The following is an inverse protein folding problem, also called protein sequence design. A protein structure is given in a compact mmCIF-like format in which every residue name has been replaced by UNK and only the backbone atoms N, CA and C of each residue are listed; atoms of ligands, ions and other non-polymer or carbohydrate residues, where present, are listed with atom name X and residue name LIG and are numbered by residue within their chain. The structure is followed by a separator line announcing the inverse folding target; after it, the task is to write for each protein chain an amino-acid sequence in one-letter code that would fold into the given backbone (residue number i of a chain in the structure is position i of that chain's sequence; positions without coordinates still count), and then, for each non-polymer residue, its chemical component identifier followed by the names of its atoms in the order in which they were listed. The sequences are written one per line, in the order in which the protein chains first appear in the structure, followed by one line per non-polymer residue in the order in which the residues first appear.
data_IF_522166489537
#
_entry.id   IF_522166489537
#
_cell.length_a   1.000
_cell.length_b   1.000
_cell.length_c   1.000
_cell.angle_alpha   90.00
_cell.angle_beta   90.00
_cell.angle_gamma   90.00
#
_symmetry.space_group_name_H-M   'P 1'
#
loop_
_entity.id
_entity.type
_entity.pdbx_description
1 polymer ?
#
# COMPACT_ATOMS: atom_id res chain seq x y z
N UNK A 1 31.32 19.60 29.73
CA UNK A 1 31.81 20.49 28.56
C UNK A 1 31.24 20.83 27.50
N UNK A 2 29.52 20.52 27.58
CA UNK A 2 28.20 21.18 26.72
C UNK A 2 28.53 20.17 25.19
N UNK A 3 28.42 18.76 25.84
CA UNK A 3 28.14 17.68 24.50
C UNK A 3 27.16 17.14 24.46
N UNK A 4 26.76 17.05 23.41
CA UNK A 4 25.17 16.75 23.13
C UNK A 4 25.15 15.41 22.45
N UNK A 5 24.15 14.94 21.54
CA UNK A 5 24.08 13.81 20.75
C UNK A 5 21.98 13.90 20.89
N UNK A 6 22.24 14.06 18.85
CA UNK A 6 20.69 14.31 18.52
C UNK A 6 20.35 12.65 17.82
N UNK A 7 19.38 12.08 17.76
CA UNK A 7 18.87 11.13 17.82
C UNK A 7 17.20 11.28 16.95
N UNK A 8 17.09 11.23 15.61
CA UNK A 8 16.27 11.44 15.25
C UNK A 8 14.74 10.42 15.86
N UNK A 9 13.17 10.47 15.75
CA UNK A 9 12.84 9.48 15.92
C UNK A 9 12.12 9.44 14.23
N UNK A 10 12.42 8.29 13.63
CA UNK A 10 12.08 7.94 12.27
C UNK A 10 10.66 7.05 12.75
N UNK A 11 10.53 6.68 13.71
CA UNK A 11 9.00 6.07 13.83
C UNK A 11 7.96 7.13 14.27
N UNK A 12 8.29 8.28 14.43
CA UNK A 12 7.90 9.46 14.52
C UNK A 12 6.55 10.03 12.98
N UNK A 13 5.25 9.60 12.96
CA UNK A 13 4.73 10.02 11.53
C UNK A 13 4.74 11.33 11.38
N UNK A 14 4.66 12.23 12.25
CA UNK A 14 4.86 13.14 11.42
C UNK A 14 6.19 14.34 11.13
N UNK A 15 7.52 13.09 11.56
CA UNK A 15 8.60 13.29 10.87
C UNK A 15 8.85 12.99 9.47
N UNK A 16 8.03 11.03 9.37
CA UNK A 16 7.87 10.80 8.18
C UNK A 16 7.03 11.01 7.25
N UNK A 17 6.16 11.86 7.15
CA UNK A 17 5.02 12.72 6.72
C UNK A 17 5.93 13.85 6.47
N UNK A 18 7.20 14.24 6.66
CA UNK A 18 7.40 15.73 6.14
C UNK A 18 8.69 15.70 4.93
N UNK A 19 7.27 16.47 3.76
CA UNK A 19 7.86 16.74 2.37
C UNK A 19 9.23 17.24 2.55
N UNK A 20 9.94 17.29 1.32
CA UNK A 20 11.28 17.98 0.59
C UNK A 20 11.24 19.35 1.18
N UNK A 21 10.14 20.56 0.95
CA UNK A 21 9.72 21.68 1.16
C UNK A 21 9.13 21.61 2.87
N UNK A 22 9.28 20.73 3.82
CA UNK A 22 8.56 20.72 5.20
C UNK A 22 9.91 20.78 6.30
N UNK A 23 9.45 21.33 7.07
CA UNK A 23 10.68 20.66 8.16
C UNK A 23 10.17 20.84 9.60
N UNK A 24 10.11 20.32 10.59
CA UNK A 24 10.01 20.34 12.37
C UNK A 24 11.17 20.93 13.21
N UNK A 25 11.10 21.06 13.70
CA UNK A 25 12.18 22.58 15.63
C UNK A 25 11.97 21.50 16.48
N UNK A 26 13.18 20.94 16.96
CA UNK A 26 13.04 20.85 18.61
C UNK A 26 14.00 22.17 19.39
N UNK A 27 13.66 22.28 20.18
CA UNK A 27 13.90 23.60 20.65
C UNK A 27 14.54 23.23 21.90
N UNK A 28 15.97 23.11 22.94
CA UNK A 28 16.23 22.77 24.02
C UNK A 28 16.39 23.79 24.50
N UNK A 29 16.38 24.66 25.71
CA UNK A 29 17.05 25.57 26.59
C UNK A 29 17.95 24.91 27.34
N UNK A 30 18.85 25.36 27.74
CA UNK A 30 20.15 25.27 28.69
C UNK A 30 20.47 26.58 29.39
N UNK A 31 20.89 26.29 30.62
CA UNK A 31 21.47 27.35 31.42
C UNK A 31 22.88 26.64 31.58
N UNK A 32 23.46 27.66 31.75
CA UNK A 32 25.19 27.66 32.69
C UNK A 32 25.07 28.16 33.37
N UNK A 33 26.08 27.74 34.98
CA UNK A 33 26.64 28.73 35.81
C UNK A 33 27.82 28.48 36.11
N UNK A 34 28.38 30.17 36.30
CA UNK A 34 29.95 30.21 36.47
C UNK A 34 30.34 29.40 37.83
N UNK A 35 31.61 29.80 38.49
CA UNK A 35 32.06 29.67 39.78
C UNK A 35 31.23 29.96 41.02
N UNK A 36 30.96 31.29 40.60
CA UNK A 36 29.74 32.46 41.89
C UNK A 36 28.50 31.75 41.77
N UNK A 37 28.11 31.58 41.00
CA UNK A 37 26.86 31.00 40.40
C UNK A 37 26.17 32.02 39.39
N UNK A 38 26.56 32.85 38.93
CA UNK A 38 25.57 33.63 37.91
C UNK A 38 25.51 33.05 36.72
N UNK A 39 24.43 32.86 36.46
CA UNK A 39 23.60 31.92 35.09
C UNK A 39 23.24 32.54 34.22
N UNK A 40 23.68 31.88 32.76
CA UNK A 40 22.97 32.66 31.20
C UNK A 40 22.55 30.98 30.63
N UNK A 41 21.72 31.81 30.37
CA UNK A 41 20.26 30.97 29.20
C UNK A 41 20.83 31.07 28.11
N UNK A 42 20.54 29.80 27.40
CA UNK A 42 20.78 29.90 25.98
C UNK A 42 19.86 29.08 25.23
N UNK A 43 19.60 28.94 24.17
CA UNK A 43 18.53 27.61 22.84
C UNK A 43 19.52 27.18 21.89
N UNK A 44 19.17 25.74 21.89
CA UNK A 44 19.57 24.94 21.10
C UNK A 44 18.54 24.81 20.06
N UNK A 45 18.71 24.74 19.16
CA UNK A 45 17.92 24.79 17.94
C UNK A 45 17.91 23.69 16.75
N UNK A 46 17.77 22.73 16.86
CA UNK A 46 17.81 21.56 15.15
C UNK A 46 16.40 21.83 14.67
N UNK A 47 16.76 21.87 13.20
CA UNK A 47 16.05 21.58 12.44
C UNK A 47 16.19 20.68 11.60
N UNK A 48 15.07 19.67 11.53
CA UNK A 48 14.86 18.32 10.36
C UNK A 48 13.88 18.68 9.55
N UNK A 49 14.66 18.71 8.63
CA UNK A 49 14.25 19.03 7.43
C UNK A 49 13.79 17.54 6.47
N UNK A 50 12.54 17.99 5.51
CA UNK A 50 11.84 16.44 5.53
C UNK A 50 12.85 16.10 4.26
N UNK A 51 12.19 14.83 3.89
CA UNK A 51 12.91 14.21 2.39
C UNK A 51 11.48 13.64 1.83
N UNK A 52 11.17 13.78 0.17
CA UNK A 52 10.20 13.16 0.20
C UNK A 52 10.48 12.04 -0.74
N UNK A 53 10.10 11.05 -0.09
CA UNK A 53 10.21 9.78 0.03
C UNK A 53 8.91 8.45 -0.84
N UNK A 54 9.04 8.99 -2.37
CA UNK A 54 8.11 8.33 -2.61
C UNK A 54 7.59 6.78 -2.63
N UNK A 55 6.23 6.68 -3.23
CA UNK A 55 5.72 5.25 -2.83
C UNK A 55 6.02 3.98 -3.66
N UNK A 56 5.88 2.68 -3.76
CA UNK A 56 6.21 1.49 -4.69
C UNK A 56 4.93 0.51 -4.48
N UNK A 57 4.52 -0.21 -5.42
CA UNK A 57 3.63 -1.26 -5.24
C UNK A 57 4.16 -2.24 -6.21
N UNK A 58 4.24 -3.35 -5.83
CA UNK A 58 4.91 -4.49 -6.87
C UNK A 58 2.89 -5.70 -6.89
N UNK A 59 2.69 -5.64 -7.48
CA UNK A 59 2.25 -7.27 -8.08
C UNK A 59 2.70 -8.15 -8.44
N UNK A 60 3.34 -9.63 -7.99
CA UNK A 60 3.89 -10.62 -8.39
C UNK A 60 2.76 -11.21 -9.95
N UNK A 61 3.81 -11.32 -10.96
CA UNK A 61 3.66 -12.51 -11.95
C UNK A 61 3.50 -13.85 -11.56
N UNK A 62 2.65 -14.58 -11.00
CA UNK A 62 1.87 -16.12 -10.68
C UNK A 62 2.43 -16.91 -12.10
N UNK A 63 1.64 -16.17 -12.75
CA UNK A 63 1.65 -17.29 -14.19
C UNK A 63 3.04 -17.49 -14.74
N UNK A 64 4.12 -16.51 -14.55
CA UNK A 64 5.46 -16.95 -15.06
C UNK A 64 5.54 -16.27 -16.20
N UNK A 65 6.49 -15.92 -16.95
CA UNK A 65 6.95 -14.86 -18.06
C UNK A 65 6.35 -15.50 -19.19
N UNK A 66 5.34 -15.80 -19.51
CA UNK A 66 4.53 -16.61 -20.67
C UNK A 66 2.79 -16.89 -20.94
N UNK A 67 2.74 -16.29 -18.95
CA UNK A 67 1.02 -16.49 -19.18
C UNK A 67 0.35 -15.31 -19.60
N UNK A 68 -0.57 -15.20 -19.83
CA UNK A 68 -1.12 -13.65 -19.41
C UNK A 68 -1.86 -13.22 -17.97
N UNK A 69 -1.44 -12.00 -18.00
CA UNK A 69 -2.34 -11.43 -16.66
C UNK A 69 -1.16 -12.26 -15.59
N UNK A 70 -1.22 -11.46 -13.69
CA UNK A 70 -0.59 -11.96 -13.07
C UNK A 70 -0.66 -13.24 -12.25
N UNK A 71 -1.88 -13.82 -12.81
CA UNK A 71 -3.27 -14.45 -11.94
C UNK A 71 -3.84 -15.52 -13.26
N UNK A 72 -4.37 -16.70 -12.76
CA UNK A 72 -5.16 -17.51 -13.54
C UNK A 72 -6.42 -18.15 -12.84
N UNK A 73 -7.15 -17.96 -13.43
CA UNK A 73 -8.72 -18.60 -13.08
C UNK A 73 -9.55 -19.41 -14.05
N UNK A 74 -10.20 -20.25 -13.86
CA UNK A 74 -10.73 -20.66 -15.00
C UNK A 74 -12.23 -21.03 -14.80
N UNK A 75 -13.46 -20.65 -15.76
CA UNK A 75 -14.49 -20.58 -15.39
C UNK A 75 -15.09 -22.31 -15.99
N UNK A 76 -13.96 -23.16 -16.21
CA UNK A 76 -14.64 -24.46 -16.32
C UNK A 76 -15.03 -25.47 -14.82
N UNK A 77 -13.94 -24.13 -13.76
CA UNK A 77 -14.11 -24.49 -12.39
C UNK A 77 -15.42 -24.07 -12.08
N UNK A 78 -16.48 -23.12 -12.47
CA UNK A 78 -17.10 -22.76 -12.10
C UNK A 78 -18.68 -23.86 -12.08
N UNK A 79 -19.77 -23.65 -10.68
CA UNK A 79 -20.22 -24.65 -10.88
C UNK A 79 -20.98 -25.23 -11.97
N UNK A 80 -21.21 -24.96 -12.88
CA UNK A 80 -22.12 -25.19 -13.97
C UNK A 80 -21.10 -25.80 -14.96
N UNK A 81 -19.83 -25.30 -14.41
CA UNK A 81 -18.61 -25.79 -15.97
C UNK A 81 -18.56 -26.93 -16.35
N UNK A 82 -17.21 -27.14 -17.53
CA UNK A 82 -16.97 -28.14 -17.57
C UNK A 82 -16.02 -29.10 -16.88
N UNK A 83 -16.01 -28.41 -15.91
CA UNK A 83 -14.79 -29.22 -14.94
C UNK A 83 -14.87 -28.33 -13.15
N UNK A 84 -16.63 -28.85 -12.99
CA UNK A 84 -16.69 -27.96 -11.65
C UNK A 84 -15.58 -28.50 -10.30
N UNK A 85 -15.14 -27.63 -9.57
CA UNK A 85 -13.98 -27.87 -8.47
C UNK A 85 -12.54 -27.55 -9.21
N UNK A 86 -12.55 -27.28 -10.26
CA UNK A 86 -11.15 -26.66 -10.87
C UNK A 86 -10.92 -25.14 -10.27
N UNK A 87 -9.87 -24.33 -10.30
CA UNK A 87 -9.57 -23.69 -9.75
C UNK A 87 -10.28 -22.25 -10.75
N UNK A 88 -11.58 -21.84 -10.14
CA UNK A 88 -12.60 -20.47 -10.47
C UNK A 88 -12.08 -19.26 -9.22
N UNK A 89 -11.24 -19.40 -8.40
CA UNK A 89 -10.92 -18.64 -7.32
C UNK A 89 -9.17 -18.51 -7.28
N UNK A 90 -8.35 -17.69 -7.10
CA UNK A 90 -7.14 -17.53 -6.36
C UNK A 90 -7.21 -16.71 -5.54
N UNK A 91 -5.80 -17.21 -4.51
CA UNK A 91 -5.50 -16.60 -3.18
C UNK A 91 -3.86 -15.89 -3.51
N UNK A 92 -4.02 -14.55 -3.23
CA UNK A 92 -2.52 -13.98 -3.63
C UNK A 92 -2.50 -12.65 -2.66
N UNK A 93 -1.21 -11.93 -3.16
CA UNK A 93 -1.11 -10.79 -2.22
C UNK A 93 -0.22 -9.68 -3.33
N UNK A 94 -0.39 -8.72 -2.68
CA UNK A 94 0.54 -7.12 -3.25
C UNK A 94 1.46 -6.73 -2.53
N UNK A 95 2.65 -6.11 -2.67
CA UNK A 95 3.30 -5.26 -1.68
C UNK A 95 3.53 -3.86 -1.83
N UNK A 96 3.04 -3.20 -1.04
CA UNK A 96 3.22 -1.75 -1.20
C UNK A 96 4.14 -1.12 -0.65
N UNK A 97 5.26 -0.32 -0.70
CA UNK A 97 6.19 0.59 0.09
C UNK A 97 5.78 2.16 -0.22
N UNK A 98 5.71 2.70 1.26
CA UNK A 98 5.56 4.27 1.32
C UNK A 98 5.69 4.76 2.94
N UNK A 99 7.18 5.15 2.69
CA UNK A 99 8.06 5.44 3.46
C UNK A 99 7.67 6.53 4.42
N UNK A 100 6.89 7.47 3.65
CA UNK A 100 6.24 9.03 4.43
C UNK A 100 4.93 8.33 4.78
N UNK A 101 4.09 6.89 4.93
CA UNK A 101 2.81 6.44 5.55
C UNK A 101 2.05 6.56 4.66
N UNK A 102 1.56 5.18 4.39
CA UNK A 102 0.80 4.63 3.55
C UNK A 102 -1.16 5.63 3.97
N UNK A 103 -1.35 6.80 2.76
CA UNK A 103 -2.28 6.99 3.06
C UNK A 103 -3.46 6.50 2.83
N UNK A 104 -3.44 6.07 1.23
CA UNK A 104 -4.56 5.48 0.92
C UNK A 104 -3.98 4.26 -0.61
N UNK A 105 -5.32 3.01 -0.68
CA UNK A 105 -5.01 2.68 -2.20
C UNK A 105 -6.57 2.72 -3.02
N UNK A 106 -6.49 3.10 -4.38
CA UNK A 106 -7.56 3.20 -4.81
C UNK A 106 -7.55 2.20 -5.86
N UNK A 107 -8.69 1.16 -5.95
CA UNK A 107 -8.97 0.13 -7.10
C UNK A 107 -9.88 0.56 -7.59
N UNK A 108 -8.88 0.30 -9.24
CA UNK A 108 -9.31 0.87 -10.08
C UNK A 108 -9.84 -0.41 -11.25
N UNK A 109 -10.92 -0.86 -11.56
CA UNK A 109 -11.54 -2.28 -12.25
C UNK A 109 -12.30 -1.88 -13.47
N UNK A 110 -11.81 -1.12 -13.96
CA UNK A 110 -12.66 -1.02 -15.55
C UNK A 110 -14.30 -0.84 -15.38
N UNK A 111 -14.72 -0.73 -14.04
CA UNK A 111 -16.00 -0.75 -14.17
C UNK A 111 -16.67 0.58 -14.14
N UNK A 112 -15.70 1.75 -13.76
CA UNK A 112 -16.22 2.90 -13.71
C UNK A 112 -16.03 3.85 -12.68
N UNK A 113 -16.07 2.88 -11.31
CA UNK A 113 -16.48 3.17 -10.21
C UNK A 113 -15.30 2.71 -9.43
N UNK A 114 -14.13 3.63 -9.06
CA UNK A 114 -13.09 3.43 -8.37
C UNK A 114 -12.97 3.35 -6.80
N UNK A 115 -12.64 2.89 -6.07
CA UNK A 115 -13.11 2.07 -4.91
C UNK A 115 -11.40 2.68 -3.77
N UNK A 116 -11.55 3.69 -3.18
CA UNK A 116 -10.75 4.33 -2.66
C UNK A 116 -11.19 3.63 -1.04
N UNK A 117 -9.83 3.10 -0.51
CA UNK A 117 -9.35 2.25 0.41
C UNK A 117 -8.42 3.00 1.28
N UNK A 118 -8.60 3.85 2.46
CA UNK A 118 -7.76 4.08 3.77
C UNK A 118 -6.80 3.05 4.43
N UNK A 119 -5.52 3.58 4.56
CA UNK A 119 -4.74 2.60 5.61
C UNK A 119 -5.55 2.21 6.76
N UNK A 120 -6.61 2.39 7.20
CA UNK A 120 -7.61 2.33 8.69
C UNK A 120 -8.27 0.94 8.04
N UNK A 121 -8.78 0.78 6.77
CA UNK A 121 -9.85 -0.07 6.16
C UNK A 121 -9.16 -1.06 5.97
N UNK A 122 -7.99 -1.15 5.80
CA UNK A 122 -6.74 -2.16 5.27
C UNK A 122 -6.56 -2.66 6.41
N UNK A 123 -6.23 -1.90 7.30
CA UNK A 123 -6.12 -2.98 8.80
C UNK A 123 -7.13 -3.30 9.67
N UNK A 124 -8.14 -2.83 9.06
CA UNK A 124 -9.72 -3.60 9.32
C UNK A 124 -9.79 -4.80 8.48
N UNK A 125 -9.13 -5.25 6.74
CA UNK A 125 -9.81 -6.02 6.22
C UNK A 125 -9.49 -7.52 6.52
N UNK A 126 -8.64 -7.85 7.65
CA UNK A 126 -8.55 -9.00 8.26
C UNK A 126 -9.66 -9.19 9.24
N UNK A 127 -10.67 -8.61 9.47
CA UNK A 127 -11.61 -9.14 9.96
C UNK A 127 -13.51 -8.17 9.43
N UNK A 128 -13.18 -7.40 8.50
CA UNK A 128 -13.74 -6.55 8.00
C UNK A 128 -13.84 -6.70 6.40
N UNK A 129 -13.57 -8.06 5.80
CA UNK A 129 -13.28 -7.81 4.50
C UNK A 129 -13.95 -6.57 3.59
N UNK A 130 -13.18 -6.47 2.10
CA UNK A 130 -13.43 -5.46 1.38
C UNK A 130 -13.46 -6.26 0.27
N UNK A 131 -14.97 -5.55 -0.37
CA UNK A 131 -15.17 -6.11 -1.92
C UNK A 131 -15.10 -5.47 -2.63
N UNK A 132 -15.21 -5.79 -4.08
CA UNK A 132 -14.95 -4.79 -5.03
C UNK A 132 -15.62 -5.65 -6.08
N UNK A 133 -16.24 -5.49 -6.71
CA UNK A 133 -16.95 -6.12 -8.13
C UNK A 133 -16.11 -5.84 -9.29
N UNK A 134 -15.46 -6.31 -10.21
CA UNK A 134 -14.91 -6.49 -11.41
C UNK A 134 -15.83 -6.12 -12.59
N UNK A 135 -15.23 -6.28 -13.64
CA UNK A 135 -15.82 -6.91 -15.46
C UNK A 135 -15.96 -8.14 -15.02
N UNK A 136 -15.51 -8.81 -14.92
CA UNK A 136 -15.78 -10.45 -15.05
C UNK A 136 -15.79 -11.09 -13.24
N UNK A 137 -15.60 -10.76 -12.21
CA UNK A 137 -15.47 -11.44 -10.84
C UNK A 137 -15.34 -10.30 -9.91
N UNK A 138 -14.86 -11.17 -8.76
CA UNK A 138 -14.84 -10.32 -7.31
C UNK A 138 -13.43 -10.19 -7.14
N UNK A 139 -13.33 -9.41 -6.18
CA UNK A 139 -11.85 -8.80 -5.50
C UNK A 139 -12.15 -8.59 -3.91
N UNK A 140 -11.78 -9.62 -3.50
CA UNK A 140 -11.70 -9.74 -1.82
C UNK A 140 -10.71 -8.90 -1.07
N UNK A 141 -10.08 -8.37 -0.83
CA UNK A 141 -9.29 -7.73 0.35
C UNK A 141 -9.41 -7.80 1.92
N UNK A 142 -8.26 -9.11 2.20
CA UNK A 142 -8.93 -10.15 3.65
C UNK A 142 -7.88 -10.04 4.23
N UNK A 143 -7.19 -9.27 4.06
CA UNK A 143 -5.88 -9.00 5.57
C UNK A 143 -5.08 -7.74 4.56
N UNK A 144 -4.23 -7.33 5.89
CA UNK A 144 -3.55 -6.09 5.60
C UNK A 144 -2.32 -6.73 6.82
N UNK A 145 -0.94 -6.44 6.41
CA UNK A 145 0.26 -6.46 7.16
C UNK A 145 0.61 -5.48 7.15
N UNK A 146 1.25 -4.60 7.98
CA UNK A 146 1.97 -3.27 7.51
C UNK A 146 3.47 -3.76 8.44
N UNK A 147 4.42 -2.96 7.59
CA UNK A 147 5.64 -2.95 7.59
C UNK A 147 6.13 -1.26 8.01
N UNK A 148 6.49 -1.60 9.37
CA UNK A 148 6.84 0.00 9.76
C UNK A 148 8.18 0.39 9.05
N UNK A 149 8.82 -0.50 9.03
CA UNK A 149 9.88 -0.08 8.02
C UNK A 149 10.09 0.58 6.69
N UNK A 150 9.17 0.38 5.80
CA UNK A 150 8.85 0.45 4.72
C UNK A 150 7.55 1.70 4.48
N UNK A 151 7.09 1.50 6.04
CA UNK A 151 5.60 2.72 5.97
C UNK A 151 4.48 2.18 5.02
N UNK A 152 4.45 1.14 4.29
CA UNK A 152 3.21 0.44 3.54
C UNK A 152 2.76 -0.88 4.35
N UNK A 153 3.17 -2.23 3.49
CA UNK A 153 3.15 -3.29 4.02
C UNK A 153 2.72 -4.68 2.75
N UNK A 154 1.88 -5.64 3.36
CA UNK A 154 1.58 -6.78 2.32
C UNK A 154 -0.43 -7.10 2.13
N UNK A 155 -0.91 -6.44 1.32
CA UNK A 155 -1.99 -6.83 1.33
C UNK A 155 -2.28 -7.83 0.56
N UNK A 156 -3.08 -8.92 1.24
CA UNK A 156 -4.38 -10.17 0.91
C UNK A 156 -5.26 -10.06 0.18
N UNK A 157 -5.40 -10.88 -0.40
CA UNK A 157 -6.40 -10.97 -1.14
C UNK A 157 -6.88 -11.95 -2.06
N UNK A 158 -8.58 -12.48 -2.37
CA UNK A 158 -8.75 -13.02 -2.87
C UNK A 158 -9.20 -13.01 -4.16
N UNK A 159 -9.23 -13.55 -5.21
CA UNK A 159 -10.35 -13.20 -6.79
C UNK A 159 -11.13 -14.31 -7.02
N UNK A 160 -12.44 -14.22 -7.42
CA UNK A 160 -13.02 -15.51 -7.82
C UNK A 160 -13.98 -14.67 -8.87
N UNK A 161 -14.18 -16.03 -10.29
CA UNK A 161 -14.95 -15.50 -11.02
C UNK A 161 -16.56 -15.57 -10.51
N UNK A 162 -17.36 -14.46 -11.13
CA UNK A 162 -18.49 -14.24 -10.62
C UNK A 162 -19.70 -14.99 -11.20
N UNK A 163 -19.04 -15.30 -12.82
CA UNK A 163 -20.01 -16.25 -14.01
C UNK A 163 -18.53 -16.78 -15.09
N UNK A 164 -19.50 -17.08 -16.05
CA UNK A 164 -19.09 -17.16 -17.60
C UNK A 164 -18.68 -15.93 -18.28
N UNK A 165 -17.96 -15.83 -18.46
CA UNK A 165 -18.28 -14.65 -20.13
C UNK A 165 -18.33 -15.11 -21.35
N UNK A 166 -18.96 -14.50 -21.95
CA UNK A 166 -19.44 -14.43 -23.50
C UNK A 166 -17.95 -13.88 -24.44
N UNK A 167 -17.04 -13.17 -23.98
CA UNK A 167 -15.93 -12.17 -24.60
C UNK A 167 -15.18 -13.15 -25.10
N UNK A 168 -14.92 -14.35 -25.51
CA UNK A 168 -13.97 -15.14 -25.86
C UNK A 168 -14.20 -15.52 -27.30
N UNK A 169 -13.20 -14.69 -27.90
CA UNK A 169 -13.17 -14.56 -29.51
C UNK A 169 -12.73 -15.76 -30.53
N UNK A 170 -12.25 -16.83 -29.54
CA UNK A 170 -11.51 -18.10 -29.97
C UNK A 170 -12.38 -19.12 -29.76
N UNK A 171 -12.50 -20.22 -30.68
CA UNK A 171 -13.00 -21.48 -30.48
C UNK A 171 -11.90 -22.41 -29.43
N UNK A 172 -12.25 -22.86 -28.74
CA UNK A 172 -11.35 -23.82 -27.63
C UNK A 172 -11.35 -22.60 -26.32
N UNK A 173 -9.82 -23.12 -25.86
CA UNK A 173 -8.91 -22.52 -24.72
C UNK A 173 -8.87 -21.04 -24.95
N UNK A 174 -9.31 -19.94 -24.62
CA UNK A 174 -9.18 -18.72 -24.88
C UNK A 174 -8.95 -18.08 -23.59
N UNK A 175 -8.04 -16.93 -23.71
CA UNK A 175 -7.84 -15.78 -22.66
C UNK A 175 -8.42 -14.65 -22.58
N UNK A 176 -9.58 -14.40 -21.85
CA UNK A 176 -9.82 -12.55 -21.63
C UNK A 176 -9.48 -12.90 -20.00
N UNK A 177 -8.72 -11.07 -19.96
CA UNK A 177 -8.00 -10.62 -18.97
C UNK A 177 -9.08 -9.59 -18.36
N UNK A 178 -8.82 -9.60 -17.13
CA UNK A 178 -9.71 -8.54 -15.70
C UNK A 178 -8.74 -7.84 -15.12
N UNK A 179 -8.51 -6.28 -15.77
CA UNK A 179 -7.09 -5.19 -15.68
C UNK A 179 -7.87 -4.36 -14.73
N UNK A 180 -7.35 -5.39 -13.27
CA UNK A 180 -7.37 -4.39 -12.24
C UNK A 180 -6.80 -3.49 -11.68
N UNK A 181 -6.19 -1.88 -11.86
CA UNK A 181 -5.41 -0.97 -11.66
C UNK A 181 -5.39 -0.84 -10.36
N UNK A 182 -3.87 -1.09 -9.30
CA UNK A 182 -3.86 -0.63 -7.93
C UNK A 182 -3.27 0.92 -8.15
N UNK A 183 -3.48 2.00 -7.53
CA UNK A 183 -2.95 2.77 -7.21
C UNK A 183 -3.10 3.41 -5.85
N UNK A 184 -1.66 3.54 -5.52
CA UNK A 184 -0.93 3.82 -3.95
C UNK A 184 -1.15 5.12 -3.90
N UNK A 185 -1.14 5.94 -2.65
CA UNK A 185 -1.19 6.93 -2.82
C UNK A 185 -0.80 7.35 -0.83
N UNK A 186 0.81 8.42 -0.92
CA UNK A 186 1.55 8.13 0.56
C UNK A 186 0.35 9.58 1.39
N UNK A 187 1.12 9.63 2.58
CA UNK A 187 0.26 10.70 3.35
C UNK A 187 0.28 12.15 2.98
N UNK A 188 1.87 12.47 2.34
CA UNK A 188 1.74 13.50 1.38
C UNK A 188 1.48 13.95 -0.50
N UNK A 189 1.10 12.70 -0.72
CA UNK A 189 0.47 12.46 -1.69
C UNK A 189 1.21 11.83 -2.95
N UNK A 190 2.49 11.99 -2.75
CA UNK A 190 3.23 11.33 -3.73
C UNK A 190 2.48 9.53 -4.38
N UNK A 191 2.30 9.31 -5.44
CA UNK A 191 1.65 8.45 -6.29
C UNK A 191 2.71 7.12 -6.88
N UNK A 192 1.87 5.94 -6.71
CA UNK A 192 2.60 4.89 -7.58
C UNK A 192 1.43 3.87 -8.11
N UNK A 193 1.58 3.56 -8.78
CA UNK A 193 0.41 1.91 -9.53
C UNK A 193 0.97 1.16 -10.62
N UNK A 194 0.35 0.06 -10.47
CA UNK A 194 0.26 -1.04 -11.00
C UNK A 194 -0.45 -1.69 -11.55
N UNK A 195 -0.74 -3.18 -12.52
CA UNK A 195 -2.23 -3.26 -12.77
C UNK A 195 -1.85 -5.04 -13.22
#
# INVERSE_FOLDING_TARGET
DGSYTYTLDNTNPLVQGLSDTESLTDTFVYTISDADGDESTTTLTITINGSDDGTTIVIPDNNGSGGAGDETVYEAGLADGSNPGDSDEVTSSFTITAPDGLGSITVVDGSGSDVVISESELLASATTNITIDTEYGTLVINGYTPNASTGGGVVHYTYSLDDNTLDHSVAGNDTVLDSIGITVTDTDGDTSNDT
#
